data_IF_679639347483
#
_entry.id   IF_679639347483
#
_cell.length_a   1.000
_cell.length_b   1.000
_cell.length_c   1.000
_cell.angle_alpha   90.00
_cell.angle_beta   90.00
_cell.angle_gamma   90.00
#
_symmetry.space_group_name_H-M   'P 1'
#
loop_
_entity.id
_entity.type
_entity.pdbx_description
1 polymer ?
#
# COMPACT_ATOMS: atom_id res chain seq x y z
N UNK A 1 -0.18 -18.73 1.95
CA UNK A 1 0.91 -19.19 1.09
C UNK A 1 2.38 -18.93 1.76
N UNK A 2 3.08 -20.05 1.39
CA UNK A 2 4.59 -19.80 1.89
C UNK A 2 5.00 -18.77 0.18
N UNK A 3 5.97 -17.88 0.02
CA UNK A 3 6.31 -16.56 -0.90
C UNK A 3 6.65 -17.55 -1.69
N UNK A 4 6.69 -18.26 -3.37
CA UNK A 4 8.06 -19.04 -3.79
C UNK A 4 8.08 -18.06 -4.84
N UNK A 5 9.74 -18.33 -5.35
CA UNK A 5 9.79 -17.00 -6.26
C UNK A 5 9.51 -17.31 -7.80
N UNK A 6 8.57 -18.34 -8.05
CA UNK A 6 8.24 -18.27 -9.29
C UNK A 6 7.02 -17.36 -8.93
N UNK A 7 6.19 -17.28 -8.16
CA UNK A 7 4.87 -16.49 -7.70
C UNK A 7 5.27 -15.21 -7.82
N UNK A 8 6.53 -14.57 -7.01
CA UNK A 8 7.56 -13.18 -7.04
C UNK A 8 7.75 -13.00 -8.85
N UNK A 9 7.76 -13.50 -9.54
CA UNK A 9 8.12 -13.64 -10.72
C UNK A 9 6.81 -12.72 -11.50
N UNK A 10 5.67 -14.09 -11.78
CA UNK A 10 4.63 -13.66 -12.11
C UNK A 10 4.15 -12.86 -11.76
N UNK A 11 3.79 -11.72 -10.23
CA UNK A 11 3.09 -10.75 -9.95
C UNK A 11 4.07 -9.71 -10.31
N UNK A 12 5.40 -9.91 -10.39
CA UNK A 12 5.95 -8.72 -10.62
C UNK A 12 6.41 -8.27 -12.39
N UNK A 13 5.79 -10.03 -13.05
CA UNK A 13 6.19 -9.32 -14.30
C UNK A 13 4.97 -8.94 -14.92
N UNK A 14 3.88 -9.55 -14.46
CA UNK A 14 2.33 -8.71 -14.56
C UNK A 14 2.14 -7.17 -14.24
N UNK A 15 2.95 -7.00 -13.15
CA UNK A 15 2.49 -5.32 -12.89
C UNK A 15 3.20 -4.49 -12.91
N UNK A 16 4.65 -4.76 -13.25
CA UNK A 16 5.82 -3.41 -13.29
C UNK A 16 6.34 -4.08 -14.22
N UNK A 17 6.43 -4.81 -14.88
CA UNK A 17 7.19 -5.44 -16.20
C UNK A 17 8.15 -6.25 -15.93
N UNK A 18 8.63 -7.41 -16.65
CA UNK A 18 9.21 -8.47 -17.03
C UNK A 18 10.76 -8.09 -16.34
N UNK A 19 11.04 -7.18 -16.92
CA UNK A 19 12.45 -5.89 -16.76
C UNK A 19 12.87 -5.34 -15.66
N UNK A 20 11.82 -5.32 -14.53
CA UNK A 20 11.96 -5.60 -13.20
C UNK A 20 11.71 -6.57 -12.32
N UNK A 21 11.93 -8.05 -12.43
CA UNK A 21 12.25 -8.91 -12.37
C UNK A 21 13.53 -9.27 -11.56
N UNK A 22 14.61 -9.05 -12.56
CA UNK A 22 16.04 -8.81 -11.98
C UNK A 22 16.31 -8.23 -10.94
N UNK A 23 15.98 -7.14 -10.99
CA UNK A 23 15.83 -6.08 -10.11
C UNK A 23 15.65 -6.60 -8.29
N UNK A 24 14.41 -7.20 -8.07
CA UNK A 24 13.70 -7.73 -7.01
C UNK A 24 14.81 -9.02 -6.55
N UNK A 25 14.83 -9.89 -7.29
CA UNK A 25 15.90 -10.59 -7.16
C UNK A 25 17.44 -10.74 -6.57
N UNK A 26 18.02 -9.22 -6.99
CA UNK A 26 18.88 -8.70 -7.01
C UNK A 26 18.91 -8.00 -4.88
N UNK A 27 17.73 -7.45 -4.92
CA UNK A 27 17.20 -6.78 -3.52
C UNK A 27 16.59 -8.04 -2.65
N UNK A 28 16.21 -9.26 -2.97
CA UNK A 28 15.24 -9.76 -2.23
C UNK A 28 15.82 -10.35 -0.85
N UNK A 29 17.47 -10.71 -0.78
CA UNK A 29 18.08 -10.93 0.27
C UNK A 29 18.99 -9.87 1.76
N UNK A 30 18.54 -8.43 0.84
CA UNK A 30 19.44 -7.06 1.58
C UNK A 30 18.28 -6.57 1.81
N UNK A 31 18.53 -5.31 2.54
CA UNK A 31 17.75 -4.42 2.97
C UNK A 31 18.88 -2.93 2.97
N UNK A 32 18.22 -1.87 3.06
CA UNK A 32 18.47 -0.55 2.53
C UNK A 32 19.73 -0.98 1.47
N UNK A 33 19.26 -1.29 0.74
CA UNK A 33 20.09 -1.30 -0.86
C UNK A 33 20.06 0.22 -1.47
N UNK A 34 21.40 0.67 -1.68
CA UNK A 34 21.78 2.36 -2.56
C UNK A 34 21.39 1.73 -3.97
N UNK A 35 20.35 3.00 -4.46
CA UNK A 35 20.21 2.84 -5.81
C UNK A 35 21.31 2.97 -6.81
N UNK A 36 22.53 3.53 -6.34
CA UNK A 36 23.46 3.13 -7.37
C UNK A 36 24.01 1.71 -7.22
N UNK A 37 23.98 0.48 -5.70
CA UNK A 37 24.80 -0.58 -5.45
C UNK A 37 23.67 -1.63 -6.78
N UNK A 38 22.08 -0.66 -6.69
CA UNK A 38 21.15 -1.33 -7.40
C UNK A 38 21.08 -1.57 -8.49
N UNK A 39 22.23 -0.48 -9.60
CA UNK A 39 22.38 -0.10 -10.79
C UNK A 39 23.64 -0.66 -11.18
N UNK A 40 25.02 -0.72 -10.24
CA UNK A 40 25.82 -1.51 -10.20
C UNK A 40 25.63 -3.26 -10.47
N UNK A 41 25.06 -3.91 -9.92
CA UNK A 41 24.49 -5.31 -9.51
C UNK A 41 23.50 -5.69 -11.11
N UNK A 42 22.98 -4.77 -11.50
CA UNK A 42 22.33 -5.16 -12.49
C UNK A 42 22.87 -4.91 -14.36
N UNK A 43 24.29 -4.05 -14.22
CA UNK A 43 25.05 -3.20 -15.11
C UNK A 43 24.13 -2.14 -15.89
N UNK A 44 23.15 -1.92 -15.35
CA UNK A 44 22.44 -0.82 -16.00
C UNK A 44 22.36 0.74 -15.15
N UNK A 45 22.35 1.43 -16.36
CA UNK A 45 22.18 2.64 -16.32
C UNK A 45 20.97 3.26 -14.68
N UNK A 46 21.67 4.13 -13.75
CA UNK A 46 21.10 4.69 -12.56
C UNK A 46 19.58 5.41 -13.20
N UNK A 47 19.44 5.49 -13.92
CA UNK A 47 18.07 6.09 -15.11
C UNK A 47 16.93 5.09 -14.55
N UNK A 48 17.81 4.20 -15.85
CA UNK A 48 16.57 3.09 -16.05
C UNK A 48 16.37 2.31 -15.04
N UNK A 49 17.74 2.16 -14.02
CA UNK A 49 17.01 1.55 -12.37
C UNK A 49 16.15 2.50 -11.72
N UNK A 50 16.08 3.84 -11.68
CA UNK A 50 15.19 4.06 -11.14
C UNK A 50 13.98 4.26 -11.16
N UNK A 51 13.96 4.14 -13.06
CA UNK A 51 12.51 3.92 -13.53
C UNK A 51 11.70 2.53 -12.60
N UNK A 52 12.51 1.14 -12.94
CA UNK A 52 11.96 0.39 -12.35
C UNK A 52 11.50 0.67 -10.90
N UNK A 53 12.43 1.32 -10.21
CA UNK A 53 12.31 1.60 -8.82
C UNK A 53 10.68 2.29 -8.13
N UNK A 54 10.77 3.05 -8.81
CA UNK A 54 9.52 3.86 -9.01
C UNK A 54 8.41 3.05 -9.56
N UNK A 55 8.02 2.08 -11.01
CA UNK A 55 7.07 1.54 -11.14
C UNK A 55 6.71 0.00 -9.97
N UNK A 56 7.87 -0.02 -8.92
CA UNK A 56 7.59 -1.12 -8.20
C UNK A 56 7.52 -0.02 -6.76
N UNK A 57 7.46 1.08 -6.73
CA UNK A 57 7.06 1.67 -5.51
C UNK A 57 5.57 2.10 -5.93
N UNK A 58 5.17 2.67 -6.56
CA UNK A 58 3.79 2.32 -7.40
C UNK A 58 2.77 1.71 -6.85
N UNK A 59 3.42 0.13 -6.67
CA UNK A 59 2.73 -1.02 -6.13
C UNK A 59 2.88 -1.57 -4.39
N UNK A 60 3.74 -0.74 -4.08
CA UNK A 60 4.13 -0.92 -2.58
C UNK A 60 5.12 -1.94 -2.68
N UNK A 61 5.79 -2.90 -3.53
CA UNK A 61 6.51 -3.50 -3.52
C UNK A 61 7.75 -3.26 -2.78
N UNK A 62 8.52 -2.05 -3.23
CA UNK A 62 9.55 -1.97 -2.14
C UNK A 62 9.78 -0.34 -1.75
N UNK A 63 9.85 -0.57 -0.50
CA UNK A 63 10.20 0.83 0.39
C UNK A 63 11.19 1.52 0.02
N UNK A 64 11.49 2.83 0.06
CA UNK A 64 12.29 3.28 0.46
C UNK A 64 12.95 4.43 2.08
N UNK A 65 13.74 4.67 2.28
CA UNK A 65 14.35 5.63 3.44
C UNK A 65 15.39 6.32 2.87
N UNK A 66 15.05 7.60 3.37
CA UNK A 66 16.10 8.75 3.04
C UNK A 66 17.07 9.18 4.30
N UNK A 67 18.57 8.76 3.52
CA UNK A 67 19.23 9.57 4.65
C UNK A 67 20.00 10.43 3.82
N UNK A 68 20.32 11.28 5.02
CA UNK A 68 21.66 12.72 4.72
C UNK A 68 22.81 12.22 5.01
N UNK A 69 23.82 12.50 4.14
CA UNK A 69 25.05 12.05 3.69
C UNK A 69 25.71 12.96 5.00
N UNK A 70 26.48 13.10 5.88
CA UNK A 70 27.08 14.04 7.03
C UNK A 70 28.33 14.59 6.32
N UNK A 71 29.01 14.03 5.47
CA UNK A 71 30.24 14.82 4.79
C UNK A 71 29.62 15.00 3.09
N UNK A 72 28.99 14.31 2.18
CA UNK A 72 28.73 15.69 0.95
C UNK A 72 27.19 16.47 1.21
N UNK A 73 26.40 16.27 2.22
CA UNK A 73 25.23 16.96 1.88
C UNK A 73 24.33 16.46 1.82
N UNK A 74 23.74 15.95 0.59
CA UNK A 74 23.22 15.37 -0.05
C UNK A 74 22.05 14.01 0.49
N UNK A 75 21.15 13.79 -0.19
CA UNK A 75 20.15 12.48 0.22
C UNK A 75 20.16 11.53 -0.85
N UNK A 76 20.96 10.17 0.27
CA UNK A 76 21.09 8.70 -0.46
C UNK A 76 19.99 8.30 -0.36
N UNK A 77 19.05 7.52 -1.21
CA UNK A 77 17.93 6.94 -0.90
C UNK A 77 18.27 5.63 -0.92
N UNK A 78 17.64 4.75 0.09
CA UNK A 78 17.64 3.22 0.31
C UNK A 78 16.75 2.39 0.38
N UNK A 79 16.70 1.71 -0.73
CA UNK A 79 15.75 0.51 -0.81
C UNK A 79 15.69 -0.53 -0.22
N UNK A 80 14.05 -0.92 -0.29
CA UNK A 80 14.12 -2.13 1.08
C UNK A 80 12.77 -3.14 -0.07
N UNK A 81 12.88 -4.14 -0.22
CA UNK A 81 11.98 -5.59 -0.72
C UNK A 81 10.72 -6.03 0.37
N UNK A 82 9.53 -5.48 0.23
CA UNK A 82 8.47 -5.89 1.03
C UNK A 82 8.11 -7.25 0.61
N UNK A 83 8.34 -8.52 0.76
CA UNK A 83 7.54 -9.87 0.29
C UNK A 83 6.62 -9.98 1.06
N UNK A 84 5.87 -9.18 2.22
CA UNK A 84 4.58 -9.25 2.26
C UNK A 84 3.45 -8.26 1.68
N UNK A 85 3.62 -7.73 0.79
CA UNK A 85 2.72 -6.90 -0.32
C UNK A 85 2.03 -7.61 -1.26
N UNK A 86 3.52 -9.10 -1.58
CA UNK A 86 3.48 -9.19 -2.73
C UNK A 86 1.62 -10.36 -2.55
N UNK A 87 1.85 -10.84 -1.54
CA UNK A 87 0.42 -11.52 -1.37
C UNK A 87 -0.92 -10.80 -1.21
N UNK A 88 -0.94 -9.07 -0.81
CA UNK A 88 -1.95 -8.51 -1.22
C UNK A 88 -2.10 -8.04 -2.39
N UNK A 89 -1.17 -8.28 -2.94
CA UNK A 89 -1.22 -7.51 -4.88
C UNK A 89 -1.48 -8.98 -5.51
N UNK A 90 -1.19 -10.50 -5.12
CA UNK A 90 -2.00 -11.08 -5.45
C UNK A 90 -3.70 -11.63 -5.51
N UNK A 91 -4.01 -11.09 -4.05
CA UNK A 91 -5.21 -11.64 -4.03
C UNK A 91 -5.88 -10.20 -4.71
N UNK A 92 -5.33 -8.67 -4.67
CA UNK A 92 -5.64 -7.87 -5.50
C UNK A 92 -6.49 -8.18 -7.18
N UNK A 93 -5.21 -8.58 -7.57
CA UNK A 93 -4.75 -8.66 -8.80
C UNK A 93 -6.67 -10.07 -9.34
N UNK A 94 -6.09 -11.15 -8.81
CA UNK A 94 -7.47 -12.51 -8.64
C UNK A 94 -8.52 -12.20 -8.60
N UNK A 95 -8.88 -10.76 -7.29
CA UNK A 95 -10.09 -10.11 -7.52
C UNK A 95 -10.35 -9.20 -8.61
N UNK A 96 -9.82 -8.64 -9.20
CA UNK A 96 -9.75 -7.67 -10.17
C UNK A 96 -9.96 -8.45 -11.42
N UNK A 97 -9.42 -9.55 -11.74
CA UNK A 97 -9.99 -11.08 -12.94
C UNK A 97 -11.09 -11.19 -12.36
N UNK A 98 -11.49 -11.61 -11.06
CA UNK A 98 -12.60 -12.41 -11.06
C UNK A 98 -13.84 -11.33 -11.04
N UNK A 99 -13.74 -9.71 -10.67
CA UNK A 99 -14.72 -9.17 -11.16
C UNK A 99 -14.65 -8.76 -12.57
N UNK A 100 -13.55 -9.18 -13.72
CA UNK A 100 -14.08 -8.88 -15.10
C UNK A 100 -14.32 -10.28 -15.59
N UNK A 101 -14.64 -11.67 -14.96
CA UNK A 101 -14.85 -12.64 -15.41
C UNK A 101 -16.84 -12.46 -15.09
N UNK A 102 -17.13 -12.20 -14.03
CA UNK A 102 -18.61 -11.58 -13.94
C UNK A 102 -19.10 -10.93 -14.38
N UNK A 103 -18.47 -9.58 -14.77
CA UNK A 103 -19.07 -8.57 -15.75
C UNK A 103 -19.43 -9.03 -16.96
N UNK A 104 -18.06 -10.10 -17.41
CA UNK A 104 -18.13 -10.86 -18.76
C UNK A 104 -19.38 -11.44 -18.80
N UNK A 105 -19.49 -12.50 -17.41
CA UNK A 105 -20.72 -13.77 -17.71
C UNK A 105 -22.67 -12.60 -17.57
N UNK A 106 -21.97 -11.49 -16.82
CA UNK A 106 -23.05 -10.94 -16.60
C UNK A 106 -24.04 -10.42 -18.05
N UNK A 107 -23.02 -9.97 -19.31
CA UNK A 107 -23.14 -9.84 -20.37
C UNK A 107 -23.14 -10.49 -21.28
N UNK A 108 -22.86 -11.56 -21.16
CA UNK A 108 -23.34 -13.35 -21.98
C UNK A 108 -24.36 -13.66 -21.84
N UNK A 109 -24.77 -13.64 -20.17
CA UNK A 109 -26.48 -13.94 -20.00
C UNK A 109 -27.85 -12.71 -20.52
N UNK A 110 -27.48 -11.51 -20.39
CA UNK A 110 -28.20 -10.29 -20.26
C UNK A 110 -27.91 -10.08 -21.89
N UNK A 111 -26.88 -10.27 -22.73
CA UNK A 111 -27.07 -9.92 -24.20
C UNK A 111 -26.99 -11.04 -24.75
N UNK A 112 -28.05 -11.05 -26.37
CA UNK A 112 -27.90 -11.92 -26.98
C UNK A 112 -26.99 -11.46 -28.39
N UNK A 113 -25.88 -12.60 -28.52
CA UNK A 113 -24.96 -11.83 -29.60
C UNK A 113 -25.01 -12.96 -30.85
N UNK A 114 -24.92 -12.25 -32.10
CA UNK A 114 -24.88 -12.71 -32.99
C UNK A 114 -23.42 -12.60 -34.42
N UNK A 115 -23.16 -13.47 -34.76
CA UNK A 115 -21.73 -13.76 -35.50
C UNK A 115 -21.96 -13.77 -37.06
N UNK A 116 -21.13 -13.48 -37.91
CA UNK A 116 -20.81 -13.52 -38.83
C UNK A 116 -20.71 -14.85 -39.65
N UNK A 117 -21.09 -15.73 -40.35
CA UNK A 117 -20.42 -17.10 -40.88
C UNK A 117 -19.10 -16.86 -41.51
N UNK A 118 -19.19 -15.72 -41.96
CA UNK A 118 -17.35 -15.80 -42.14
C UNK A 118 -16.70 -15.43 -40.49
N UNK A 119 -16.60 -15.25 -40.11
CA UNK A 119 -16.44 -15.23 -38.41
C UNK A 119 -15.32 -13.17 -38.40
N UNK A 120 -16.13 -12.67 -39.14
CA UNK A 120 -15.74 -11.09 -39.65
C UNK A 120 -15.72 -10.45 -38.32
N UNK A 121 -16.56 -10.65 -37.69
CA UNK A 121 -17.21 -9.50 -36.57
C UNK A 121 -18.04 -10.21 -35.48
N UNK A 122 -18.24 -10.52 -34.31
CA UNK A 122 -19.36 -10.41 -32.95
C UNK A 122 -20.05 -9.46 -32.63
N UNK A 123 -21.48 -8.78 -33.06
CA UNK A 123 -22.43 -7.84 -32.48
C UNK A 123 -22.92 -8.90 -31.67
N UNK A 124 -23.44 -7.25 -30.95
CA UNK A 124 -24.55 -7.58 -29.65
C UNK A 124 -25.88 -7.02 -30.75
N UNK A 125 -26.98 -7.66 -29.74
CA UNK A 125 -28.55 -7.47 -30.37
C UNK A 125 -28.89 -5.99 -31.11
N UNK A 126 -28.21 -5.17 -30.07
CA UNK A 126 -28.53 -3.46 -30.34
C UNK A 126 -27.71 -2.90 -31.92
N UNK A 127 -26.49 -3.36 -31.27
CA UNK A 127 -25.77 -2.99 -33.58
C UNK A 127 -26.31 -4.09 -33.99
N UNK A 128 -26.48 -5.26 -33.72
CA UNK A 128 -27.02 -5.97 -35.14
C UNK A 128 -28.24 -5.27 -35.82
N UNK A 129 -29.42 -5.14 -34.78
CA UNK A 129 -30.39 -4.20 -35.30
C UNK A 129 -30.15 -3.34 -35.97
N UNK A 130 -29.21 -2.11 -35.89
CA UNK A 130 -28.77 -1.18 -36.50
C UNK A 130 -27.93 -1.21 -37.60
N UNK A 131 -27.37 -2.33 -37.74
CA UNK A 131 -27.05 -3.04 -39.29
C UNK A 131 -28.24 -3.88 -39.83
N UNK A 132 -29.24 -4.03 -39.60
CA UNK A 132 -30.21 -4.69 -40.06
C UNK A 132 -29.95 -5.91 -39.98
N UNK A 133 -29.25 -6.63 -39.50
CA UNK A 133 -28.63 -7.95 -39.44
C UNK A 133 -27.65 -8.24 -40.84
N UNK A 134 -27.11 -7.39 -41.13
CA UNK A 134 -25.84 -7.60 -41.80
C UNK A 134 -24.45 -7.25 -41.69
N UNK A 135 -23.44 -7.88 -41.92
CA UNK A 135 -22.28 -8.08 -41.46
C UNK A 135 -21.70 -6.62 -42.57
N UNK A 136 -21.34 -5.61 -41.72
CA UNK A 136 -20.47 -3.86 -42.00
C UNK A 136 -19.06 -4.74 -43.18
N UNK A 137 -18.66 -5.34 -42.68
CA UNK A 137 -17.38 -5.92 -43.66
C UNK A 137 -17.72 -6.79 -45.40
N UNK A 138 -18.92 -7.50 -44.65
CA UNK A 138 -18.05 -8.59 -45.91
C UNK A 138 -20.23 -8.59 -46.74
N UNK A 139 -21.39 -7.78 -46.27
CA UNK A 139 -22.38 -7.64 -46.33
C UNK A 139 -23.62 -8.84 -46.15
N UNK A 140 -22.82 -10.27 -45.86
CA UNK A 140 -23.66 -11.64 -45.45
C UNK A 140 -24.52 -11.13 -44.38
N UNK A 141 -25.68 -11.95 -44.12
CA UNK A 141 -26.23 -11.91 -42.70
C UNK A 141 -26.18 -12.34 -41.45
N UNK A 142 -25.78 -12.11 -40.46
CA UNK A 142 -25.43 -12.41 -39.49
C UNK A 142 -26.42 -13.26 -38.88
N UNK A 143 -25.84 -14.40 -37.84
CA UNK A 143 -26.73 -15.13 -37.44
C UNK A 143 -26.14 -15.42 -35.72
N UNK A 144 -27.62 -15.78 -34.61
CA UNK A 144 -27.48 -16.11 -33.86
C UNK A 144 -26.36 -16.90 -33.48
N UNK A 145 -25.51 -16.67 -32.41
CA UNK A 145 -24.17 -17.21 -31.71
C UNK A 145 -25.01 -17.78 -30.36
N UNK A 146 -24.94 -19.12 -30.24
CA UNK A 146 -24.96 -19.81 -29.06
C UNK A 146 -23.92 -19.88 -28.12
N UNK A 147 -24.18 -18.71 -27.34
CA UNK A 147 -23.00 -18.48 -26.12
C UNK A 147 -22.81 -19.46 -24.61
N UNK A 148 -23.92 -20.87 -24.72
CA UNK A 148 -24.06 -21.80 -23.80
C UNK A 148 -22.60 -22.01 -23.41
N UNK A 149 -21.98 -22.43 -24.73
CA UNK A 149 -20.42 -22.95 -24.25
C UNK A 149 -19.19 -21.67 -23.63
N UNK A 150 -19.55 -20.47 -23.77
CA UNK A 150 -18.93 -19.69 -23.61
C UNK A 150 -19.24 -19.35 -21.94
N UNK A 151 -20.77 -19.37 -21.97
CA UNK A 151 -20.69 -19.01 -20.25
C UNK A 151 -20.69 -20.33 -19.15
N UNK A 152 -20.33 -21.33 -19.90
CA UNK A 152 -20.00 -22.51 -19.18
C UNK A 152 -18.90 -22.39 -18.84
N UNK A 153 -17.82 -22.14 -19.74
CA UNK A 153 -16.48 -22.38 -19.95
C UNK A 153 -15.88 -20.57 -18.40
N UNK A 154 -16.88 -19.69 -18.69
CA UNK A 154 -16.05 -18.57 -17.95
C UNK A 154 -17.01 -19.02 -16.58
N UNK A 155 -18.21 -19.65 -16.00
CA UNK A 155 -18.28 -20.24 -14.73
C UNK A 155 -17.40 -20.57 -13.97
N UNK A 156 -16.87 -21.58 -14.87
CA UNK A 156 -15.52 -22.77 -14.37
C UNK A 156 -14.38 -21.81 -14.04
N UNK A 157 -14.15 -20.35 -14.98
CA UNK A 157 -13.07 -20.24 -14.84
C UNK A 157 -13.44 -18.95 -12.87
N UNK A 158 -14.55 -18.87 -13.01
CA UNK A 158 -14.90 -17.86 -11.88
C UNK A 158 -14.81 -18.88 -10.84
N UNK A 159 -15.42 -20.49 -10.55
CA UNK A 159 -15.09 -21.12 -9.51
C UNK A 159 -13.24 -21.26 -8.99
N UNK A 160 -12.55 -21.29 -10.27
CA UNK A 160 -11.31 -21.47 -10.25
C UNK A 160 -10.76 -20.37 -9.25
N UNK A 161 -11.00 -18.98 -9.69
CA UNK A 161 -10.69 -17.95 -9.08
C UNK A 161 -11.06 -17.74 -7.40
N UNK A 162 -12.38 -17.71 -7.79
CA UNK A 162 -12.70 -18.01 -6.11
C UNK A 162 -12.51 -19.39 -5.05
N UNK A 163 -12.08 -20.28 -5.47
CA UNK A 163 -11.92 -21.15 -4.78
C UNK A 163 -10.39 -20.73 -4.42
N UNK A 164 -9.43 -20.58 -5.10
CA UNK A 164 -8.20 -19.57 -4.96
C UNK A 164 -8.25 -18.64 -3.91
N UNK A 165 -9.27 -17.74 -4.24
CA UNK A 165 -9.25 -16.57 -2.95
C UNK A 165 -9.99 -17.30 -1.51
N UNK A 166 -10.55 -17.72 -1.59
CA UNK A 166 -11.08 -18.56 -0.28
C UNK A 166 -10.04 -19.09 0.16
N UNK A 167 -9.18 -20.00 -0.16
CA UNK A 167 -8.25 -20.82 0.12
C UNK A 167 -6.78 -19.79 0.51
N UNK A 168 -6.74 -18.57 0.34
CA UNK A 168 -5.68 -17.25 0.86
C UNK A 168 -6.41 -16.58 1.41
N UNK A 169 -7.80 -16.43 1.63
CA UNK A 169 -8.49 -15.52 2.91
C UNK A 169 -8.74 -15.95 4.08
N UNK A 170 -8.85 -17.58 3.69
CA UNK A 170 -8.90 -18.52 4.92
C UNK A 170 -7.86 -17.83 6.13
N UNK A 171 -8.25 -17.68 7.53
CA UNK A 171 -7.51 -16.98 8.20
C UNK A 171 -6.43 -17.90 8.96
N UNK A 172 -5.30 -17.56 8.78
CA UNK A 172 -4.17 -18.10 9.54
C UNK A 172 -4.47 -18.49 11.25
N UNK A 173 -4.59 -19.66 11.39
CA UNK A 173 -5.47 -20.14 12.70
C UNK A 173 -4.28 -19.25 14.03
N UNK A 174 -4.77 -17.98 14.57
CA UNK A 174 -4.05 -17.21 14.87
C UNK A 174 -4.03 -17.62 16.75
N UNK A 175 -3.13 -18.70 16.36
CA UNK A 175 -2.49 -19.47 17.76
C UNK A 175 -1.06 -18.91 18.06
N UNK A 176 -0.77 -17.58 18.64
CA UNK A 176 0.14 -17.37 19.71
C UNK A 176 0.16 -15.75 19.94
N UNK A 177 -0.33 -15.05 19.67
CA UNK A 177 -0.24 -13.47 19.81
C UNK A 177 -0.48 -12.78 21.26
N UNK A 178 -1.29 -13.79 21.56
CA UNK A 178 -1.93 -14.08 23.13
C UNK A 178 -1.08 -14.44 24.41
N UNK A 179 -0.32 -15.20 24.14
CA UNK A 179 0.55 -16.21 24.85
C UNK A 179 1.92 -14.51 25.32
N UNK A 180 2.34 -13.90 24.60
CA UNK A 180 3.42 -13.06 24.53
C UNK A 180 3.31 -11.91 25.36
N UNK A 181 1.88 -11.73 24.91
CA UNK A 181 1.27 -10.02 25.59
C UNK A 181 0.99 -10.28 27.59
N UNK A 182 1.10 -11.89 28.18
CA UNK A 182 1.29 -11.97 29.28
C UNK A 182 2.64 -12.49 29.57
N UNK A 183 3.60 -12.57 29.07
CA UNK A 183 4.30 -12.55 29.36
C UNK A 183 5.55 -11.36 29.30
N UNK A 184 4.96 -10.66 29.15
CA UNK A 184 5.99 -9.00 28.65
C UNK A 184 4.72 -8.46 30.09
N UNK A 185 3.80 -8.25 29.91
CA UNK A 185 3.14 -7.49 31.44
C UNK A 185 3.57 -8.29 32.80
N UNK A 186 3.87 -9.75 32.73
CA UNK A 186 4.80 -10.64 34.23
C UNK A 186 5.82 -10.09 34.27
N UNK A 187 6.75 -10.00 32.64
CA UNK A 187 8.46 -9.10 33.14
C UNK A 187 7.84 -7.85 33.93
N UNK A 188 7.71 -6.80 33.48
CA UNK A 188 7.32 -5.68 33.84
C UNK A 188 6.70 -5.88 35.23
N UNK A 189 5.98 -6.40 35.71
CA UNK A 189 5.52 -6.12 37.01
C UNK A 189 6.54 -6.94 38.28
N UNK A 190 7.88 -7.87 37.77
CA UNK A 190 8.82 -7.96 38.59
C UNK A 190 10.14 -6.80 38.82
N UNK A 191 10.30 -6.17 37.89
CA UNK A 191 11.11 -5.28 37.83
C UNK A 191 10.36 -3.73 38.58
N UNK A 192 9.06 -3.53 38.77
CA UNK A 192 8.53 -2.71 39.66
C UNK A 192 8.64 -3.13 41.24
N UNK A 193 9.09 -4.28 41.27
CA UNK A 193 8.97 -4.62 43.19
C UNK A 193 10.01 -4.88 43.84
N UNK A 194 11.14 -4.92 43.39
CA UNK A 194 12.56 -4.87 43.61
C UNK A 194 13.34 -3.21 44.02
N UNK A 195 12.81 -2.70 42.28
CA UNK A 195 12.89 -0.60 43.23
C UNK A 195 12.50 -0.58 44.17
N UNK A 196 12.16 -1.02 45.01
CA UNK A 196 11.47 -0.41 46.48
C UNK A 196 11.86 -0.73 47.66
N UNK A 197 12.55 -1.94 47.84
CA UNK A 197 13.69 -2.34 48.81
C UNK A 197 14.93 -2.49 49.47
N UNK A 198 15.81 -1.93 48.87
CA UNK A 198 17.01 -1.17 49.62
C UNK A 198 17.49 0.45 49.63
N UNK A 199 17.39 0.82 50.34
CA UNK A 199 18.37 1.75 51.27
C UNK A 199 17.99 2.74 52.29
N UNK A 200 18.18 2.91 53.21
CA UNK A 200 18.41 3.71 54.65
C UNK A 200 19.08 3.85 54.92
N UNK A 201 19.46 5.18 55.49
CA UNK A 201 20.57 6.17 56.76
C UNK A 201 21.51 6.84 55.22
N UNK A 202 22.33 8.12 55.49
CA UNK A 202 22.16 8.99 57.12
C UNK A 202 22.93 10.66 56.67
N UNK A 203 22.67 11.33 57.50
CA UNK A 203 22.48 11.85 58.70
C UNK A 203 21.79 13.29 58.72
N UNK A 204 21.66 13.91 60.08
CA UNK A 204 21.16 15.31 60.57
C UNK A 204 22.62 16.15 60.95
N UNK A 205 22.52 17.80 60.62
CA UNK A 205 23.33 18.81 61.04
C UNK A 205 24.45 19.35 59.71
N UNK A 206 24.66 20.53 60.06
CA UNK A 206 24.59 21.75 61.09
C UNK A 206 24.56 22.48 60.05
N UNK A 207 23.94 23.57 60.91
CA UNK A 207 23.60 25.95 60.09
C UNK A 207 24.77 26.18 59.91
N UNK A 208 25.02 26.94 58.42
CA UNK A 208 26.02 27.86 58.84
C UNK A 208 25.38 29.14 58.19
N UNK A 209 25.72 29.97 58.17
CA UNK A 209 25.14 31.53 57.90
C UNK A 209 26.50 32.00 57.15
N UNK A 210 26.11 32.73 56.67
CA UNK A 210 26.66 33.60 55.93
C UNK A 210 25.90 35.02 55.14
N UNK A 211 25.91 36.22 55.02
CA UNK A 211 25.35 37.04 54.01
C UNK A 211 26.34 37.80 53.03
N UNK A 212 25.61 37.99 51.99
CA UNK A 212 25.93 38.91 50.74
C UNK A 212 24.45 39.42 50.48
N UNK A 213 24.24 41.05 50.39
CA UNK A 213 23.23 41.31 50.74
C UNK A 213 22.54 41.93 49.47
N UNK A 214 21.35 41.65 49.59
CA UNK A 214 19.88 42.16 48.08
C UNK A 214 20.11 43.83 48.61
N UNK A 215 19.48 44.94 47.83
CA UNK A 215 19.05 45.59 47.36
C UNK A 215 18.19 45.98 45.90
N UNK A 216 17.02 46.17 45.62
CA UNK A 216 16.11 46.76 46.47
C UNK A 216 14.50 46.20 45.58
N UNK A 217 13.45 46.09 46.21
CA UNK A 217 12.37 45.58 45.55
C UNK A 217 11.35 46.58 44.53
N UNK A 218 10.82 46.09 43.86
CA UNK A 218 8.99 46.76 43.41
C UNK A 218 9.09 45.50 42.04
N UNK A 219 8.18 44.93 41.89
CA UNK A 219 6.72 44.49 42.37
C UNK A 219 6.12 43.24 41.72
N UNK A 220 4.96 42.80 42.35
CA UNK A 220 4.10 41.80 41.87
C UNK A 220 2.64 42.14 41.98
N UNK A 221 1.59 41.78 41.26
CA UNK A 221 1.59 39.89 40.55
C UNK A 221 1.37 40.43 38.85
N UNK A 222 0.87 39.74 38.52
CA UNK A 222 0.44 38.54 38.55
C UNK A 222 0.84 37.05 37.05
N UNK A 223 -0.39 36.25 37.10
CA UNK A 223 -0.80 35.73 35.64
C UNK A 223 -2.54 35.38 36.03
N UNK A 224 -3.36 35.19 34.95
CA UNK A 224 -3.18 34.06 33.95
C UNK A 224 -4.20 34.75 32.56
N UNK A 225 -3.93 33.55 31.79
CA UNK A 225 -4.69 32.99 30.20
C UNK A 225 -4.80 34.15 29.37
N UNK A 226 -3.79 34.01 28.21
CA UNK A 226 -5.22 33.81 26.83
C UNK A 226 -4.30 33.82 25.72
N UNK A 227 -3.85 32.28 25.50
CA UNK A 227 -3.25 32.07 24.27
C UNK A 227 -4.26 31.08 23.07
N UNK A 228 -5.32 32.18 22.85
CA UNK A 228 -6.60 32.35 22.26
C UNK A 228 -6.56 33.25 20.84
N UNK A 229 -6.25 34.39 21.01
CA UNK A 229 -6.12 36.32 19.86
C UNK A 229 -5.71 35.84 18.70
N UNK A 230 -4.76 34.78 18.63
CA UNK A 230 -4.01 34.94 17.43
C UNK A 230 -4.58 34.05 16.18
N UNK A 231 -5.61 32.83 16.42
CA UNK A 231 -6.22 31.95 15.42
C UNK A 231 -7.28 32.33 14.95
N UNK A 232 -8.23 33.13 15.58
CA UNK A 232 -9.28 33.69 15.35
C UNK A 232 -9.31 34.85 14.33
N UNK A 233 -8.19 35.65 14.05
CA UNK A 233 -8.09 36.52 12.62
C UNK A 233 -7.42 36.01 11.85
N UNK A 234 -7.08 34.66 11.10
CA UNK A 234 -6.73 34.07 10.34
C UNK A 234 -7.74 33.36 9.55
N UNK A 235 -9.10 32.51 10.25
CA UNK A 235 -10.36 32.08 9.72
C UNK A 235 -11.05 32.97 9.22
N UNK A 236 -11.27 34.43 9.58
CA UNK A 236 -11.98 34.91 8.96
C UNK A 236 -11.40 35.56 7.74
N UNK A 237 -10.24 35.76 6.90
CA UNK A 237 -9.14 35.95 5.96
C UNK A 237 -9.64 34.69 5.27
N UNK A 238 -9.70 33.42 5.71
CA UNK A 238 -10.07 32.36 4.40
C UNK A 238 -11.28 32.52 4.28
N UNK A 239 -12.17 32.77 4.69
CA UNK A 239 -13.95 32.60 4.80
C UNK A 239 -14.12 33.56 3.83
N UNK A 240 -13.35 34.75 3.62
CA UNK A 240 -14.07 36.17 2.79
C UNK A 240 -13.20 35.82 1.58
N UNK A 241 -12.78 34.79 1.27
CA UNK A 241 -11.72 34.33 -0.03
C UNK A 241 -12.60 33.55 -0.71
N UNK A 242 -13.29 32.65 0.03
CA UNK A 242 -13.84 31.59 -0.86
C UNK A 242 -15.42 32.16 -1.32
N UNK A 243 -16.14 33.17 -0.45
CA UNK A 243 -17.39 33.70 -0.93
C UNK A 243 -17.09 33.92 -2.60
N UNK A 244 -15.96 34.66 -2.95
CA UNK A 244 -15.49 35.59 -4.21
C UNK A 244 -14.76 34.76 -5.22
N UNK A 245 -15.16 33.29 -5.08
CA UNK A 245 -14.88 32.60 -6.04
C UNK A 245 -15.91 31.73 -6.32
N UNK A 246 -17.24 31.86 -6.27
CA UNK A 246 -18.10 31.22 -6.57
C UNK A 246 -19.29 31.85 -7.04
N UNK A 247 -19.35 32.81 -7.24
CA UNK A 247 -20.21 33.87 -8.10
C UNK A 247 -19.71 34.28 -9.55
#
# INVERSE_FOLDING_TARGET
>A
MRITDKLIHEVVSSVAGEDTVPLIFAIKDKKNVSEFKIAEMLKEQINITRNMLYRLLDQNLVNFIRKKDRQKGWYIYYWTFNPKEIRFLTIKLQKQRLHGLIERLEREQSAQFFNCPQECIRLDFERAMNFEFKCPECGSIIEQHDNAKDIEDIKKKIIEVEDFLKIELAPLPVKSVKAEKEKVSAKKAKIKKEAKSKTIKKPKKKKAVKKVKKAKVTKKPAKPKTVKKAVKKVLNKLAAKIVKRSN
#
